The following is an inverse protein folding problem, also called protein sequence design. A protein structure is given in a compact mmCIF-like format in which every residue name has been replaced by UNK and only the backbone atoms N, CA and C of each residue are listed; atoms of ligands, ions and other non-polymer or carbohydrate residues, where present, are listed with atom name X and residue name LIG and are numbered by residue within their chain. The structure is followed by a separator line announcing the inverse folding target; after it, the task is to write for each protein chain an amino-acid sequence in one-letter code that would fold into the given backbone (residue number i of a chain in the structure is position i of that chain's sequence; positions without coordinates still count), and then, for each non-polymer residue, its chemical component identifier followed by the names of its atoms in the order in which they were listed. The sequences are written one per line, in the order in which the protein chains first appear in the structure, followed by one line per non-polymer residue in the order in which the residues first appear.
data_IF_110572563047
#
_entry.id   IF_110572563047
#
_cell.length_a   1.000
_cell.length_b   1.000
_cell.length_c   1.000
_cell.angle_alpha   90.00
_cell.angle_beta   90.00
_cell.angle_gamma   90.00
#
_symmetry.space_group_name_H-M   'P 1'
#
loop_
_entity.id
_entity.type
_entity.pdbx_description
1 polymer ?
#
# COMPACT_ATOMS: atom_id res chain seq x y z
N UNK A 1 -45.62 -5.29 3.45
CA UNK A 1 -44.52 -6.80 4.72
C UNK A 1 -43.19 -5.45 4.56
N UNK A 2 -43.41 -6.04 5.79
CA UNK A 2 -41.68 -5.55 6.34
C UNK A 2 -40.72 -6.46 6.46
N UNK A 3 -39.78 -6.53 5.65
CA UNK A 3 -38.55 -7.24 5.50
C UNK A 3 -37.73 -6.18 6.63
N UNK A 4 -37.51 -7.28 7.73
CA UNK A 4 -36.80 -6.94 8.59
C UNK A 4 -35.11 -7.43 8.36
N UNK A 5 -34.45 -6.52 7.57
CA UNK A 5 -33.03 -6.73 7.26
C UNK A 5 -32.45 -6.83 8.44
N UNK A 6 -32.35 -8.39 9.18
CA UNK A 6 -30.80 -8.23 10.11
C UNK A 6 -29.84 -7.99 9.80
N UNK A 7 -29.50 -7.02 10.17
CA UNK A 7 -27.95 -6.65 10.00
C UNK A 7 -27.63 -7.30 10.82
N UNK A 8 -26.95 -8.48 10.06
CA UNK A 8 -25.80 -9.43 10.58
C UNK A 8 -24.49 -8.85 11.23
N UNK A 9 -24.00 -9.34 12.03
CA UNK A 9 -22.51 -9.23 12.72
C UNK A 9 -22.20 -10.37 12.72
N UNK A 10 -20.70 -10.14 12.57
CA UNK A 10 -19.82 -11.22 13.14
C UNK A 10 -18.47 -10.63 13.42
N UNK A 11 -17.07 -11.25 13.80
CA UNK A 11 -16.11 -10.64 14.25
C UNK A 11 -15.37 -10.69 12.65
N UNK A 12 -14.81 -9.80 12.53
CA UNK A 12 -13.61 -9.83 11.23
C UNK A 12 -12.11 -9.93 12.13
N UNK A 13 -11.72 -11.62 11.40
CA UNK A 13 -10.72 -11.72 12.08
C UNK A 13 -9.54 -12.00 10.74
N UNK A 14 -8.51 -11.83 10.95
CA UNK A 14 -7.37 -11.91 9.91
C UNK A 14 -6.16 -12.12 10.39
N UNK A 15 -5.04 -12.48 9.17
CA UNK A 15 -3.12 -12.46 9.43
C UNK A 15 -2.71 -12.09 8.78
N UNK A 16 -1.97 -10.92 8.99
CA UNK A 16 -1.03 -9.87 7.91
C UNK A 16 0.68 -10.46 8.43
N UNK A 17 1.04 -10.82 6.58
CA UNK A 17 2.17 -11.42 6.97
C UNK A 17 3.62 -10.24 6.17
N UNK A 18 4.40 -9.77 5.98
CA UNK A 18 5.40 -9.09 5.34
C UNK A 18 5.64 -10.04 4.25
N UNK A 19 5.27 -8.96 3.19
CA UNK A 19 5.53 -9.30 1.71
C UNK A 19 7.19 -10.55 1.30
N UNK A 20 8.04 -9.53 1.96
CA UNK A 20 9.74 -9.99 1.92
C UNK A 20 10.02 -11.17 2.36
N UNK A 21 9.68 -11.68 3.27
CA UNK A 21 10.19 -12.66 4.03
C UNK A 21 8.94 -13.51 4.56
N UNK A 22 7.81 -13.55 4.53
CA UNK A 22 6.39 -13.99 4.62
C UNK A 22 6.21 -13.96 6.78
N UNK A 23 7.12 -13.04 7.32
CA UNK A 23 7.52 -13.22 8.79
C UNK A 23 5.47 -12.57 9.16
N UNK A 24 5.42 -12.67 10.21
CA UNK A 24 4.16 -11.94 11.21
C UNK A 24 4.85 -10.33 10.49
N UNK A 25 3.78 -9.94 10.64
CA UNK A 25 3.72 -7.88 11.05
C UNK A 25 3.02 -8.00 11.67
N UNK A 26 3.47 -7.16 12.91
CA UNK A 26 2.96 -6.51 13.84
C UNK A 26 2.56 -4.50 13.56
N UNK A 27 1.81 -4.59 14.32
CA UNK A 27 1.66 -2.92 14.39
C UNK A 27 1.06 -2.52 12.81
N UNK A 28 0.53 -3.28 11.85
CA UNK A 28 -0.52 -3.15 10.56
C UNK A 28 -1.56 -2.39 11.08
N UNK A 29 -1.81 -1.30 11.13
CA UNK A 29 -3.56 -0.88 11.06
C UNK A 29 -4.31 -1.04 10.21
N UNK A 30 -5.22 -1.69 10.79
CA UNK A 30 -6.77 -2.61 9.79
C UNK A 30 -7.84 -1.05 9.57
N UNK A 31 -8.34 -0.68 8.86
CA UNK A 31 -9.25 0.34 8.90
C UNK A 31 -10.45 -0.99 7.96
N UNK A 32 -11.46 -0.05 8.04
CA UNK A 32 -12.85 -0.45 7.28
C UNK A 32 -13.71 0.79 7.06
N UNK A 33 -13.99 1.30 6.38
CA UNK A 33 -14.72 2.68 6.23
C UNK A 33 -15.98 2.41 5.27
N UNK A 34 -16.71 3.80 5.57
CA UNK A 34 -17.67 3.84 4.63
C UNK A 34 -18.25 4.95 4.84
N UNK A 35 -18.38 5.60 3.66
CA UNK A 35 -18.52 7.16 3.28
C UNK A 35 -17.59 7.77 3.84
N UNK A 36 -16.44 7.53 3.24
CA UNK A 36 -15.22 7.90 3.29
C UNK A 36 -14.92 8.32 5.02
N UNK A 37 -15.37 7.73 6.10
CA UNK A 37 -15.97 7.52 7.43
C UNK A 37 -14.95 6.09 7.73
N UNK A 38 -14.28 5.91 8.93
CA UNK A 38 -13.76 5.24 9.43
C UNK A 38 -14.32 4.53 10.70
N UNK A 39 -15.26 3.29 10.18
CA UNK A 39 -16.42 2.57 11.21
C UNK A 39 -15.83 1.79 11.86
N UNK A 40 -14.51 1.29 11.41
CA UNK A 40 -13.82 0.02 12.56
C UNK A 40 -12.23 -0.23 12.59
N UNK A 41 -11.47 -0.21 13.33
CA UNK A 41 -10.40 0.43 12.97
C UNK A 41 -9.63 -1.16 14.05
N UNK A 42 -8.62 -1.55 14.11
CA UNK A 42 -7.82 -2.58 14.72
C UNK A 42 -5.97 -2.45 14.42
N UNK A 43 -5.54 -2.85 15.27
CA UNK A 43 -3.94 -3.16 14.76
C UNK A 43 -3.21 -4.44 14.70
N UNK A 44 -2.46 -4.96 14.11
CA UNK A 44 -2.10 -7.11 14.01
C UNK A 44 -1.25 -7.12 15.82
N UNK A 45 -1.12 -7.71 16.41
CA UNK A 45 -0.16 -8.12 17.51
C UNK A 45 0.79 -8.66 16.94
N UNK A 46 1.76 -9.36 17.83
CA UNK A 46 3.27 -9.53 17.63
C UNK A 46 2.78 -11.14 16.19
N UNK A 47 1.98 -11.68 16.66
CA UNK A 47 1.60 -12.64 15.65
C UNK A 47 1.11 -12.48 14.27
N UNK A 48 1.00 -11.08 14.64
CA UNK A 48 0.55 -10.91 12.95
C UNK A 48 -1.02 -10.58 12.63
N UNK A 49 -1.74 -11.16 13.68
CA UNK A 49 -3.02 -11.28 14.01
C UNK A 49 -3.89 -10.18 14.37
N UNK A 50 -5.45 -9.86 13.68
CA UNK A 50 -6.21 -8.80 14.05
C UNK A 50 -7.31 -9.51 14.39
N UNK A 51 -8.68 -8.82 15.17
CA UNK A 51 -9.61 -9.16 15.59
C UNK A 51 -10.49 -7.32 15.79
N UNK A 52 -11.55 -7.42 14.65
CA UNK A 52 -12.62 -6.48 15.35
C UNK A 52 -14.02 -7.49 15.06
N UNK A 53 -14.50 -7.02 16.44
CA UNK A 53 -15.45 -7.96 17.02
C UNK A 53 -16.74 -6.86 16.68
N UNK A 54 -18.08 -7.78 16.23
CA UNK A 54 -19.42 -7.11 16.08
C UNK A 54 -19.26 -6.43 14.46
N UNK A 55 -18.10 -6.49 13.80
CA UNK A 55 -18.22 -5.68 12.42
C UNK A 55 -19.66 -6.68 11.55
N UNK A 56 -20.72 -5.37 11.11
CA UNK A 56 -22.07 -5.44 10.43
C UNK A 56 -21.54 -6.46 8.70
N UNK A 57 -22.51 -6.90 8.43
CA UNK A 57 -22.08 -7.23 7.26
C UNK A 57 -22.70 -6.54 6.07
N UNK A 58 -21.51 -6.03 5.06
CA UNK A 58 -21.99 -5.11 3.85
C UNK A 58 -20.43 -4.73 3.47
N UNK A 59 -20.51 -3.81 2.74
CA UNK A 59 -19.48 -3.52 1.93
C UNK A 59 -18.90 -2.38 2.16
N UNK A 60 -17.27 -2.99 2.36
CA UNK A 60 -16.24 -1.42 3.07
C UNK A 60 -15.38 -1.12 1.83
N UNK A 61 -14.80 -0.10 2.27
CA UNK A 61 -13.45 0.44 1.93
C UNK A 61 -12.49 -0.08 3.06
N UNK A 62 -11.82 -1.11 2.39
CA UNK A 62 -10.62 -1.69 3.68
C UNK A 62 -9.05 -1.75 3.32
N UNK A 63 -8.43 -0.88 4.46
CA UNK A 63 -7.03 -0.11 4.48
C UNK A 63 -6.12 -0.99 5.26
N UNK A 64 -5.11 -1.68 4.82
CA UNK A 64 -3.80 -1.56 5.46
C UNK A 64 -2.62 -0.18 5.69
N UNK A 65 -2.61 -0.15 7.04
CA UNK A 65 -1.41 0.94 6.86
C UNK A 65 -0.55 0.49 7.23
N UNK A 66 0.84 0.74 7.23
CA UNK A 66 2.09 0.97 8.68
C UNK A 66 2.98 2.11 8.24
N UNK A 67 3.41 2.29 9.14
CA UNK A 67 4.88 3.38 8.62
C UNK A 67 5.81 3.29 7.52
N UNK A 68 6.17 4.47 6.27
CA UNK A 68 6.35 3.97 5.66
C UNK A 68 6.44 3.17 4.48
N UNK A 69 5.47 2.45 4.55
CA UNK A 69 4.91 1.40 3.28
C UNK A 69 3.46 2.40 2.52
N UNK A 70 3.12 2.59 1.38
CA UNK A 70 2.16 2.53 0.97
C UNK A 70 0.88 1.54 0.83
N UNK A 71 0.03 2.41 1.54
CA UNK A 71 -1.30 1.76 1.93
C UNK A 71 -2.10 0.55 1.19
N UNK A 72 -2.78 -0.32 1.71
CA UNK A 72 -3.10 -0.97 0.85
C UNK A 72 -4.19 -0.32 0.82
N UNK A 73 -5.58 -0.63 -0.50
CA UNK A 73 -6.29 -0.53 -0.63
C UNK A 73 -7.40 -0.78 -1.25
N UNK A 74 -8.61 -1.75 -0.79
CA UNK A 74 -9.38 -2.24 -1.54
C UNK A 74 -10.48 -1.44 -1.42
N UNK A 75 -11.49 -1.01 -2.54
CA UNK A 75 -12.52 -0.37 -1.90
C UNK A 75 -13.67 -0.47 -2.16
N UNK A 76 -14.03 -2.08 -2.52
CA UNK A 76 -15.21 -2.58 -2.79
C UNK A 76 -14.74 -4.28 -1.45
N UNK A 77 -14.84 -4.20 -0.87
CA UNK A 77 -14.49 -4.84 0.27
C UNK A 77 -15.40 -5.84 1.03
N UNK A 78 -16.20 -6.80 0.13
CA UNK A 78 -17.43 -7.33 0.98
C UNK A 78 -17.29 -8.40 2.37
N UNK A 79 -17.57 -7.86 3.18
CA UNK A 79 -17.48 -8.26 4.88
C UNK A 79 -18.50 -9.28 4.89
N UNK A 80 -19.21 -10.65 4.70
CA UNK A 80 -20.15 -11.60 4.64
C UNK A 80 -19.79 -12.95 5.52
N UNK A 81 -19.00 -13.20 6.16
CA UNK A 81 -18.21 -14.52 5.98
C UNK A 81 -18.24 -14.80 7.64
N UNK A 82 -18.77 -15.80 7.83
CA UNK A 82 -18.71 -16.44 9.09
C UNK A 82 -17.70 -16.85 9.62
N UNK A 83 -17.14 -16.90 10.96
CA UNK A 83 -15.43 -17.39 11.37
C UNK A 83 -14.69 -17.46 10.34
N UNK A 84 -14.35 -17.07 9.37
CA UNK A 84 -13.36 -16.74 8.69
C UNK A 84 -12.01 -16.28 9.14
N UNK A 85 -11.37 -16.49 9.18
CA UNK A 85 -9.48 -15.83 8.88
C UNK A 85 -9.25 -15.65 7.98
N UNK A 86 -9.15 -14.60 7.53
CA UNK A 86 -8.26 -13.74 6.50
C UNK A 86 -7.12 -13.54 6.39
N UNK A 87 -6.25 -14.13 5.16
CA UNK A 87 -5.21 -14.05 4.87
C UNK A 87 -4.66 -13.14 4.19
N UNK A 88 -3.79 -12.16 4.27
CA UNK A 88 -2.91 -10.93 3.82
C UNK A 88 -1.91 -10.82 3.75
N UNK A 89 -0.99 -10.31 2.73
CA UNK A 89 0.32 -10.51 2.64
C UNK A 89 0.80 -8.61 2.03
N UNK A 90 1.16 -7.76 2.98
CA UNK A 90 1.65 -6.96 3.15
C UNK A 90 3.09 -6.21 3.20
N UNK A 91 3.65 -4.91 2.86
CA UNK A 91 2.90 -4.73 1.78
C UNK A 91 2.78 -4.73 0.50
N UNK A 92 2.01 -4.28 -0.71
CA UNK A 92 1.27 -4.98 -1.67
C UNK A 92 2.62 -4.86 -2.56
N UNK A 93 2.84 -5.59 -3.49
CA UNK A 93 4.28 -6.34 -4.32
C UNK A 93 4.32 -4.21 -5.00
N UNK A 94 5.12 -4.02 -4.70
CA UNK A 94 5.37 -2.82 -5.84
C UNK A 94 4.77 -2.72 -7.32
N UNK A 95 4.48 -1.76 -8.03
CA UNK A 95 4.43 -1.69 -9.62
C UNK A 95 5.34 -1.74 -10.14
N UNK A 96 5.98 -2.85 -10.99
CA UNK A 96 7.32 -2.52 -11.86
C UNK A 96 7.34 -1.02 -12.36
N UNK A 97 8.26 -0.71 -12.49
CA UNK A 97 8.69 0.72 -13.29
C UNK A 97 8.63 0.51 -14.55
N UNK A 98 7.36 0.27 -15.17
CA UNK A 98 7.65 0.68 -17.06
C UNK A 98 8.80 1.39 -17.40
N UNK A 99 9.68 1.64 -18.37
CA UNK A 99 10.28 2.90 -19.01
C UNK A 99 9.36 3.44 -19.77
N UNK A 100 8.18 3.84 -19.26
CA UNK A 100 6.76 4.57 -20.13
C UNK A 100 6.51 5.50 -19.32
N UNK A 101 6.41 6.81 -19.33
CA UNK A 101 5.86 8.26 -19.32
C UNK A 101 4.15 7.90 -18.55
N UNK A 102 3.90 8.04 -17.17
CA UNK A 102 2.55 8.07 -17.24
C UNK A 102 1.66 8.88 -17.89
N UNK A 103 2.43 9.62 -18.92
CA UNK A 103 1.75 10.66 -19.78
C UNK A 103 1.91 10.11 -20.97
N UNK A 104 2.22 8.83 -21.43
CA UNK A 104 2.17 8.19 -22.51
C UNK A 104 3.01 8.16 -23.70
N UNK A 105 4.73 8.33 -23.00
CA UNK A 105 5.90 8.60 -23.81
C UNK A 105 7.05 7.92 -23.06
N UNK A 106 7.64 7.45 -23.97
CA UNK A 106 9.53 6.71 -23.99
C UNK A 106 10.59 8.17 -23.85
N UNK A 107 10.39 8.97 -24.15
CA UNK A 107 11.22 10.24 -24.36
C UNK A 107 11.85 10.89 -23.09
N UNK A 108 12.90 11.49 -23.35
CA UNK A 108 13.31 12.23 -22.22
C UNK A 108 13.14 11.43 -20.49
N UNK A 109 13.55 10.26 -20.72
CA UNK A 109 13.14 9.39 -19.41
C UNK A 109 14.61 9.38 -18.81
N UNK A 110 15.06 9.56 -17.18
CA UNK A 110 16.61 9.19 -16.40
C UNK A 110 16.34 8.55 -15.75
N UNK A 111 16.96 7.58 -15.13
CA UNK A 111 16.90 6.64 -14.31
C UNK A 111 17.32 7.68 -13.28
N UNK A 112 16.55 7.49 -11.34
CA UNK A 112 16.75 7.80 -10.51
C UNK A 112 17.97 6.92 -9.69
N UNK A 113 18.96 7.73 -9.45
CA UNK A 113 19.50 6.99 -8.45
C UNK A 113 19.65 7.61 -6.94
N UNK A 114 18.94 6.71 -5.71
CA UNK A 114 19.13 7.06 -4.47
C UNK A 114 20.88 6.80 -3.64
N UNK A 115 20.21 7.28 -2.63
CA UNK A 115 21.89 7.72 -1.48
C UNK A 115 22.43 8.87 -1.73
N UNK A 116 23.79 8.48 -0.99
CA UNK A 116 24.91 9.30 -0.71
C UNK A 116 25.28 9.68 -2.28
N UNK A 117 25.67 10.62 -3.37
CA UNK A 117 26.37 10.53 -4.33
C UNK A 117 27.50 11.01 -4.21
N UNK A 118 28.61 10.25 -4.81
CA UNK A 118 29.88 10.60 -5.08
C UNK A 118 29.69 11.88 -6.64
N UNK A 119 31.51 11.67 -6.49
CA UNK A 119 31.39 13.04 -7.69
C UNK A 119 30.57 12.61 -8.77
N UNK A 120 31.28 11.83 -9.19
CA UNK A 120 30.81 11.34 -10.52
C UNK A 120 29.23 11.29 -11.09
N UNK A 121 28.60 11.08 -10.09
CA UNK A 121 27.19 11.13 -9.80
C UNK A 121 26.40 11.99 -10.12
N UNK A 122 27.14 13.66 -9.33
CA UNK A 122 26.72 14.96 -9.19
C UNK A 122 27.00 15.55 -10.54
N UNK A 123 28.22 15.11 -11.09
CA UNK A 123 28.32 14.95 -12.68
C UNK A 123 27.50 14.83 -13.51
N UNK A 124 27.36 13.22 -13.55
CA UNK A 124 26.09 13.00 -13.91
C UNK A 124 24.71 13.73 -14.08
N UNK A 125 24.78 13.93 -13.01
CA UNK A 125 23.16 14.51 -12.33
C UNK A 125 22.88 15.76 -13.34
N UNK A 126 24.52 16.80 -13.14
CA UNK A 126 24.13 18.62 -13.60
C UNK A 126 24.09 17.89 -14.97
N UNK A 127 24.46 17.19 -15.82
CA UNK A 127 24.07 16.71 -17.18
C UNK A 127 22.84 16.43 -17.53
N UNK A 128 22.00 16.27 -16.65
CA UNK A 128 20.95 15.38 -17.20
C UNK A 128 20.78 14.40 -17.37
N UNK A 129 21.45 13.54 -16.74
CA UNK A 129 21.50 11.96 -17.41
C UNK A 129 21.24 10.69 -16.23
N UNK A 130 20.75 11.62 -15.41
CA UNK A 130 20.41 10.84 -13.40
C UNK A 130 19.52 11.74 -13.05
N UNK A 131 18.80 11.38 -12.18
CA UNK A 131 17.89 12.10 -10.98
C UNK A 131 18.77 11.90 -9.79
N UNK A 132 18.39 12.60 -8.73
CA UNK A 132 19.54 12.25 -7.17
C UNK A 132 17.59 12.11 -6.72
N UNK A 133 17.75 10.96 -6.22
CA UNK A 133 16.36 10.68 -5.34
C UNK A 133 15.90 10.88 -4.20
N UNK A 134 16.96 10.91 -3.50
CA UNK A 134 17.38 11.46 -2.34
C UNK A 134 18.37 10.02 -1.35
N UNK A 135 18.05 10.27 0.02
CA UNK A 135 19.14 9.30 0.52
C UNK A 135 17.94 7.70 1.05
N UNK A 136 16.79 7.95 1.05
CA UNK A 136 16.08 6.73 1.07
C UNK A 136 15.78 6.12 0.50
N UNK A 137 15.85 4.43 0.22
CA UNK A 137 15.33 3.18 -0.43
C UNK A 137 14.25 3.21 0.51
N UNK A 138 13.16 3.22 0.23
CA UNK A 138 11.50 2.22 0.55
C UNK A 138 11.64 1.26 -0.89
N UNK A 139 10.76 0.40 -0.15
CA UNK A 139 10.57 -0.74 -1.75
C UNK A 139 10.20 -0.58 -2.51
N UNK A 140 9.12 0.50 -2.62
CA UNK A 140 8.63 1.15 -4.17
C UNK A 140 8.92 2.32 -4.48
N UNK A 141 9.86 2.67 -4.42
CA UNK A 141 10.83 3.51 -4.89
C UNK A 141 10.67 4.31 -6.50
N UNK A 142 10.27 4.68 -6.97
CA UNK A 142 10.16 5.57 -8.47
C UNK A 142 12.13 5.18 -8.64
N UNK A 143 11.65 4.59 -10.14
CA UNK A 143 13.44 4.53 -10.83
C UNK A 143 13.24 5.02 -11.92
N UNK A 144 12.37 6.02 -12.69
CA UNK A 144 12.20 6.62 -13.48
C UNK A 144 12.08 8.07 -13.59
N UNK A 145 12.71 9.24 -13.75
CA UNK A 145 12.22 10.86 -13.87
C UNK A 145 12.31 11.11 -15.30
N UNK A 146 10.84 11.52 -15.76
CA UNK A 146 10.20 12.28 -16.92
C UNK A 146 10.86 13.74 -16.60
N UNK A 147 12.18 13.88 -17.63
CA UNK A 147 12.43 15.43 -17.55
C UNK A 147 11.45 16.47 -18.45
N UNK A 148 10.16 16.06 -18.75
CA UNK A 148 9.20 16.67 -19.93
C UNK A 148 8.23 17.04 -18.64
N UNK A 149 7.52 16.33 -17.86
CA UNK A 149 6.77 16.36 -17.06
C UNK A 149 7.50 16.94 -15.83
N UNK A 150 8.39 16.38 -14.96
CA UNK A 150 9.15 16.53 -14.10
C UNK A 150 8.61 15.58 -12.99
N UNK A 151 7.74 14.47 -13.59
CA UNK A 151 7.38 13.73 -12.31
C UNK A 151 8.44 12.18 -12.32
N UNK A 152 7.95 11.71 -11.09
CA UNK A 152 9.07 10.61 -10.48
C UNK A 152 8.03 9.42 -10.48
N UNK A 153 8.38 7.93 -11.17
CA UNK A 153 7.44 6.65 -11.48
C UNK A 153 8.27 5.88 -11.60
#
# INVERSE_FOLDING_TARGET
MFFSAYSQKDNFRGHVSDRHDGANFPGVIVELSQNEKVVYKSQTDIDGDFSIKNVKFGIYEFKLKYIDYETYVNQEFHFNKNNKIFEFVYPSPCKESVKVCPKNHSDKLIPIVYGLPRENLVKKAKKSKVYLGGCILTDCDPKWYCKKHSIKF
#
